data_IF_451163213026
#
_entry.id   IF_451163213026
#
_cell.length_a   1.000
_cell.length_b   1.000
_cell.length_c   1.000
_cell.angle_alpha   90.00
_cell.angle_beta   90.00
_cell.angle_gamma   90.00
#
_symmetry.space_group_name_H-M   'P 1'
#
loop_
_entity.id
_entity.type
_entity.pdbx_description
1 polymer ?
#
# COMPACT_ATOMS: atom_id res chain seq x y z
N UNK A 1 45.76 0.06 -13.94
CA UNK A 1 44.61 1.10 -13.14
C UNK A 1 42.97 0.91 -13.63
N UNK A 2 42.44 0.71 -12.85
CA UNK A 2 40.82 0.41 -13.09
C UNK A 2 40.10 1.93 -12.61
N UNK A 3 39.79 2.14 -13.94
CA UNK A 3 39.14 3.44 -13.66
C UNK A 3 37.69 3.68 -12.80
N UNK A 4 38.05 4.43 -11.69
CA UNK A 4 36.97 4.45 -10.71
C UNK A 4 35.20 5.36 -11.31
N UNK A 5 34.96 4.58 -12.40
CA UNK A 5 33.54 5.22 -12.59
C UNK A 5 32.83 6.43 -11.43
N UNK A 6 32.91 7.58 -11.27
CA UNK A 6 31.43 8.61 -10.65
C UNK A 6 30.67 8.79 -11.09
N UNK A 7 29.41 7.68 -10.79
CA UNK A 7 27.92 7.80 -10.78
C UNK A 7 28.02 8.72 -9.77
N UNK A 8 27.11 9.69 -10.72
CA UNK A 8 26.36 10.53 -10.03
C UNK A 8 25.18 10.37 -9.22
N UNK A 9 25.02 10.42 -8.37
CA UNK A 9 23.90 10.26 -7.05
C UNK A 9 22.68 10.48 -7.70
N UNK A 10 22.62 11.35 -8.66
CA UNK A 10 20.74 11.73 -9.16
C UNK A 10 20.57 10.35 -9.94
N UNK A 11 21.83 10.02 -10.59
CA UNK A 11 21.21 8.62 -11.70
C UNK A 11 21.17 7.55 -10.57
N UNK A 12 21.30 7.28 -9.44
CA UNK A 12 21.41 5.88 -8.60
C UNK A 12 20.22 6.50 -8.14
N UNK A 13 19.82 7.32 -7.71
CA UNK A 13 18.31 8.11 -7.31
C UNK A 13 17.07 7.64 -8.58
N UNK A 14 17.66 7.85 -9.41
CA UNK A 14 16.92 7.49 -10.62
C UNK A 14 16.74 6.19 -10.97
N UNK A 15 17.70 5.49 -10.85
CA UNK A 15 17.09 3.98 -11.00
C UNK A 15 16.87 3.47 -10.11
N UNK A 16 16.95 3.63 -8.96
CA UNK A 16 15.76 3.71 -7.72
C UNK A 16 14.16 4.04 -8.29
N UNK A 17 14.22 4.96 -8.81
CA UNK A 17 12.78 5.48 -9.20
C UNK A 17 12.04 4.29 -9.78
N UNK A 18 13.23 3.86 -11.37
CA UNK A 18 12.35 2.66 -11.94
C UNK A 18 12.06 1.73 -11.68
N UNK A 19 12.96 0.65 -10.83
CA UNK A 19 12.89 -0.38 -10.47
C UNK A 19 12.02 -0.18 -9.13
N UNK A 20 11.31 1.05 -8.72
CA UNK A 20 10.52 0.73 -7.78
C UNK A 20 8.95 1.14 -8.35
N UNK A 21 8.83 1.07 -9.39
CA UNK A 21 7.70 0.85 -10.39
C UNK A 21 7.28 -0.24 -10.46
N UNK A 22 8.41 -1.21 -10.97
CA UNK A 22 8.00 -2.64 -11.58
C UNK A 22 7.09 -3.78 -10.51
N UNK A 23 7.24 -3.57 -9.08
CA UNK A 23 6.63 -4.26 -8.51
C UNK A 23 4.83 -3.81 -7.62
N UNK A 24 4.80 -2.43 -7.66
CA UNK A 24 3.86 -1.73 -7.80
C UNK A 24 2.94 -1.62 -8.96
N UNK A 25 3.67 -1.64 -9.79
CA UNK A 25 2.57 -2.03 -11.42
C UNK A 25 2.22 -3.44 -11.47
N UNK A 26 3.13 -4.15 -11.24
CA UNK A 26 2.88 -5.81 -11.02
C UNK A 26 1.47 -5.80 -10.44
N UNK A 27 1.72 -5.38 -9.08
CA UNK A 27 0.44 -5.73 -7.90
C UNK A 27 -0.83 -5.04 -8.60
N UNK A 28 -0.89 -4.26 -9.27
CA UNK A 28 -1.90 -3.40 -9.68
C UNK A 28 -2.63 -4.62 -10.93
N UNK A 29 -1.63 -5.24 -11.91
CA UNK A 29 -2.12 -6.12 -12.70
C UNK A 29 -2.41 -8.00 -12.21
N UNK A 30 -1.90 -8.41 -11.16
CA UNK A 30 -2.75 -9.33 -10.70
C UNK A 30 -3.95 -8.85 -10.74
N UNK A 31 -4.56 -10.34 -10.90
CA UNK A 31 -6.35 -10.29 -11.32
C UNK A 31 -6.44 -10.32 -9.92
N UNK A 32 -7.68 -9.92 -9.52
CA UNK A 32 -8.05 -9.35 -8.20
C UNK A 32 -8.66 -11.10 -8.10
N UNK A 33 -8.76 -11.51 -6.92
CA UNK A 33 -9.12 -12.58 -6.42
C UNK A 33 -10.87 -11.97 -6.22
N UNK A 34 -11.02 -13.36 -6.43
CA UNK A 34 -12.75 -12.48 -6.20
C UNK A 34 -13.54 -12.63 -4.37
N UNK A 35 -14.09 -11.47 -4.64
CA UNK A 35 -14.07 -11.39 -3.04
C UNK A 35 -15.03 -12.60 -2.05
N UNK A 36 -14.02 -12.67 -0.99
CA UNK A 36 -15.01 -13.85 -0.02
C UNK A 36 -15.56 -12.82 1.09
N UNK A 37 -16.97 -13.29 1.07
CA UNK A 37 -18.06 -12.44 1.76
C UNK A 37 -18.32 -14.18 3.04
N UNK A 38 -18.58 -13.68 3.93
CA UNK A 38 -18.85 -14.73 4.76
C UNK A 38 -19.52 -13.88 6.53
N UNK A 39 -19.50 -14.90 7.31
CA UNK A 39 -19.58 -14.61 9.19
C UNK A 39 -18.80 -15.42 9.91
N UNK A 40 -18.33 -14.70 10.42
CA UNK A 40 -17.72 -15.35 11.80
C UNK A 40 -17.49 -14.89 13.03
N UNK A 41 -17.66 -15.64 14.27
CA UNK A 41 -17.98 -16.20 15.18
C UNK A 41 -16.76 -15.78 16.14
N UNK A 42 -17.16 -14.87 17.80
CA UNK A 42 -16.12 -14.72 18.48
C UNK A 42 -15.09 -15.76 18.81
N UNK A 43 -14.11 -15.34 18.66
CA UNK A 43 -12.49 -16.62 18.63
C UNK A 43 -12.71 -17.38 17.28
N UNK A 44 -13.21 -17.29 16.12
CA UNK A 44 -12.83 -17.08 14.83
C UNK A 44 -12.27 -16.39 14.07
N UNK A 45 -11.29 -17.42 12.88
CA UNK A 45 -10.30 -16.74 11.50
C UNK A 45 -11.48 -15.87 11.01
N UNK A 46 -11.18 -14.81 10.22
CA UNK A 46 -11.45 -15.08 8.93
C UNK A 46 -10.93 -15.51 7.90
N UNK A 47 -11.07 -16.88 7.49
CA UNK A 47 -10.05 -17.72 6.56
C UNK A 47 -8.91 -16.87 5.94
N UNK A 48 -7.78 -17.19 5.81
CA UNK A 48 -6.36 -16.85 5.10
C UNK A 48 -6.26 -15.39 5.38
N UNK A 49 -6.63 -14.72 6.53
CA UNK A 49 -6.18 -13.38 6.69
C UNK A 49 -5.28 -13.20 8.03
N UNK A 50 -5.49 -14.40 8.84
CA UNK A 50 -5.20 -14.40 10.68
C UNK A 50 -5.76 -13.24 11.28
N UNK A 51 -6.74 -12.37 11.10
CA UNK A 51 -7.22 -12.32 11.84
C UNK A 51 -8.75 -12.73 12.73
N UNK A 52 -8.36 -12.71 13.90
CA UNK A 52 -10.07 -13.65 14.96
C UNK A 52 -10.46 -12.14 15.51
N UNK A 53 -11.87 -12.56 15.09
CA UNK A 53 -12.77 -11.89 16.27
C UNK A 53 -12.72 -11.91 17.06
N UNK A 54 -12.53 -11.30 18.29
CA UNK A 54 -12.20 -11.75 19.56
C UNK A 54 -13.52 -11.10 20.46
N UNK A 55 -14.21 -9.69 19.96
CA UNK A 55 -15.19 -9.03 21.10
C UNK A 55 -16.21 -8.74 19.36
N UNK A 56 -17.53 -8.87 19.75
CA UNK A 56 -18.81 -8.24 19.00
C UNK A 56 -19.71 -8.04 19.76
N UNK A 57 -20.08 -6.58 19.18
CA UNK A 57 -21.68 -5.86 19.72
C UNK A 57 -21.97 -5.57 18.43
N UNK A 58 -23.74 -4.81 18.81
CA UNK A 58 -24.07 -4.54 17.98
C UNK A 58 -23.55 -3.21 17.06
N UNK A 59 -22.83 -2.38 17.86
CA UNK A 59 -22.16 -1.41 17.45
C UNK A 59 -20.42 -1.39 17.30
N UNK A 60 -19.91 -1.93 17.49
CA UNK A 60 -18.34 -2.46 17.58
C UNK A 60 -18.09 -3.74 17.49
N UNK A 61 -17.14 -3.93 16.59
CA UNK A 61 -15.80 -5.55 16.47
C UNK A 61 -14.51 -5.30 16.54
N UNK A 62 -14.30 -5.96 17.86
CA UNK A 62 -12.86 -5.62 18.19
C UNK A 62 -11.80 -7.12 17.47
N UNK A 63 -10.97 -7.78 16.22
CA UNK A 63 -10.34 -7.91 15.63
C UNK A 63 -8.96 -8.34 16.34
N UNK A 64 -7.92 -9.29 16.68
CA UNK A 64 -6.44 -9.60 17.08
C UNK A 64 -5.76 -10.45 15.80
N UNK A 65 -5.16 -10.04 15.28
CA UNK A 65 -4.45 -10.51 13.97
C UNK A 65 -3.40 -11.62 15.03
N UNK A 66 -3.25 -12.98 14.47
CA UNK A 66 -2.51 -14.22 15.17
C UNK A 66 -1.02 -13.78 14.97
N UNK A 67 -0.66 -13.16 13.12
CA UNK A 67 0.39 -13.06 12.57
C UNK A 67 1.25 -11.72 13.26
N UNK A 68 0.45 -10.65 12.86
CA UNK A 68 0.80 -9.46 14.09
C UNK A 68 0.33 -9.15 14.92
N UNK A 69 0.92 -9.19 16.27
CA UNK A 69 0.23 -8.85 17.62
C UNK A 69 -0.38 -7.16 17.66
N UNK A 70 -1.24 -7.10 16.71
CA UNK A 70 -2.06 -5.89 16.50
C UNK A 70 -3.67 -6.30 16.73
N UNK A 71 -3.90 -5.52 17.76
CA UNK A 71 -5.85 -4.99 17.57
C UNK A 71 -6.55 -4.25 17.03
N UNK A 72 -7.53 -4.66 16.51
CA UNK A 72 -8.09 -3.59 15.22
C UNK A 72 -9.72 -3.81 16.18
N UNK A 73 -9.88 -2.44 16.16
CA UNK A 73 -11.63 -2.24 16.59
C UNK A 73 -12.38 -1.71 15.61
N UNK A 74 -13.47 -2.09 14.64
CA UNK A 74 -13.93 -1.72 13.66
C UNK A 74 -15.22 -0.36 14.66
N UNK A 75 -16.04 0.11 14.38
CA UNK A 75 -16.83 1.22 14.88
C UNK A 75 -18.46 1.08 13.83
N UNK A 76 -19.08 0.72 14.28
CA UNK A 76 -20.31 0.75 13.09
C UNK A 76 -19.96 -0.21 11.60
N UNK A 77 -21.29 0.03 11.04
CA UNK A 77 -21.30 -1.08 9.83
C UNK A 77 -20.89 -0.48 8.62
N UNK A 78 -20.64 -1.02 7.91
CA UNK A 78 -20.03 -1.00 5.95
C UNK A 78 -18.74 -0.27 6.33
N UNK A 79 -17.68 -0.29 7.55
CA UNK A 79 -16.80 -0.06 7.79
C UNK A 79 -15.84 -1.15 7.33
N UNK A 80 -14.27 -0.80 6.46
CA UNK A 80 -13.56 -1.24 6.06
C UNK A 80 -12.18 -0.62 7.18
N UNK A 81 -11.28 -2.13 7.33
CA UNK A 81 -10.07 -2.33 7.63
C UNK A 81 -9.02 -2.94 7.46
N UNK A 82 -8.24 -2.16 6.63
CA UNK A 82 -7.05 -3.19 5.66
C UNK A 82 -8.26 -3.84 4.29
N UNK A 83 -7.92 -4.89 4.15
CA UNK A 83 -9.11 -5.19 2.87
C UNK A 83 -10.55 -5.91 3.17
N UNK A 84 -10.86 -5.97 4.58
CA UNK A 84 -11.94 -6.58 5.30
C UNK A 84 -13.14 -5.66 5.33
N UNK A 85 -13.96 -5.43 4.93
CA UNK A 85 -15.38 -4.55 5.69
C UNK A 85 -16.32 -5.94 5.73
N UNK A 86 -16.77 -4.93 6.97
CA UNK A 86 -17.52 -5.14 7.78
C UNK A 86 -18.93 -4.60 7.16
N UNK A 87 -19.58 -5.63 6.98
CA UNK A 87 -21.02 -5.46 6.70
C UNK A 87 -22.58 -5.36 7.49
N UNK A 88 -22.14 -6.07 8.49
CA UNK A 88 -22.98 -6.07 9.87
C UNK A 88 -22.67 -6.76 10.93
N UNK A 89 -23.06 -6.25 12.24
CA UNK A 89 -22.43 -6.41 13.69
C UNK A 89 -23.62 -6.89 14.16
N UNK A 90 -23.46 -7.55 14.74
CA UNK A 90 -24.43 -8.49 15.83
C UNK A 90 -23.39 -8.70 17.14
N UNK A 91 -23.83 -9.23 18.44
CA UNK A 91 -23.74 -9.03 19.66
C UNK A 91 -22.82 -10.22 19.76
N UNK A 92 -22.79 -11.12 18.92
CA UNK A 92 -21.62 -12.78 18.50
C UNK A 92 -21.22 -12.92 17.66
N UNK A 93 -21.10 -12.29 16.67
CA UNK A 93 -20.78 -12.70 14.98
C UNK A 93 -21.12 -11.44 14.13
N UNK A 94 -19.80 -11.50 13.23
CA UNK A 94 -19.84 -10.27 12.18
C UNK A 94 -20.03 -10.69 10.87
N UNK A 95 -20.69 -10.06 9.83
CA UNK A 95 -20.68 -9.90 8.13
C UNK A 95 -19.74 -10.11 7.98
N UNK A 96 -19.01 -10.28 6.45
CA UNK A 96 -17.46 -9.44 6.64
C UNK A 96 -17.63 -9.78 5.01
N UNK A 97 -17.02 -8.76 4.25
CA UNK A 97 -16.34 -9.16 2.68
C UNK A 97 -15.07 -8.91 3.00
N UNK A 98 -13.89 -10.07 2.26
CA UNK A 98 -12.87 -9.09 2.58
C UNK A 98 -12.25 -9.61 1.08
N UNK A 99 -11.35 -8.40 0.25
CA UNK A 99 -10.39 -8.92 -0.81
C UNK A 99 -9.33 -9.85 -0.68
N UNK A 100 -9.27 -10.68 -0.65
CA UNK A 100 -8.16 -11.65 -0.91
C UNK A 100 -6.96 -11.35 -1.96
N UNK A 101 -7.28 -10.23 -2.51
CA UNK A 101 -5.96 -10.25 -3.59
C UNK A 101 -4.85 -9.35 -2.55
N UNK A 102 -5.59 -8.68 -1.73
CA UNK A 102 -4.20 -8.18 -0.81
C UNK A 102 -3.75 -8.96 0.23
N UNK A 103 -4.53 -10.10 1.07
CA UNK A 103 -3.43 -11.47 1.47
C UNK A 103 -2.94 -12.33 0.95
N UNK A 104 -3.12 -12.62 -0.23
CA UNK A 104 -2.47 -13.56 -0.53
C UNK A 104 -1.38 -12.75 -1.56
N UNK A 105 -1.17 -11.43 -1.61
CA UNK A 105 -0.71 -10.53 -2.28
C UNK A 105 0.47 -9.72 -1.25
N UNK A 106 0.18 -9.75 0.05
CA UNK A 106 0.57 -9.22 1.32
C UNK A 106 2.36 -8.77 1.09
N UNK A 107 3.08 -9.59 0.59
CA UNK A 107 3.90 -9.11 0.67
C UNK A 107 4.52 -8.25 -1.02
N UNK A 108 3.96 -8.44 -1.86
CA UNK A 108 4.42 -7.98 -3.05
C UNK A 108 3.85 -6.16 -2.97
N UNK A 109 2.25 -5.83 -2.60
CA UNK A 109 1.97 -4.84 -2.03
C UNK A 109 3.09 -4.29 -0.94
N UNK A 110 3.65 -4.54 0.13
CA UNK A 110 4.53 -4.12 1.40
C UNK A 110 5.57 -3.60 0.41
N UNK A 111 6.18 -4.19 -0.43
CA UNK A 111 7.64 -3.74 -0.98
C UNK A 111 7.36 -3.19 -1.94
N UNK A 112 6.12 -3.16 -2.68
CA UNK A 112 5.49 -1.90 -3.66
C UNK A 112 4.86 -0.84 -3.24
N UNK A 113 4.49 -0.34 -1.92
CA UNK A 113 4.55 0.62 -1.25
C UNK A 113 5.34 1.27 -0.41
N UNK A 114 6.45 0.50 0.25
CA UNK A 114 7.48 1.22 0.38
C UNK A 114 8.65 1.72 -0.67
N UNK A 115 8.48 0.84 -1.41
CA UNK A 115 9.40 1.72 -2.70
C UNK A 115 8.90 3.19 -3.24
N UNK A 116 7.50 2.55 -3.60
CA UNK A 116 6.71 4.22 -3.53
C UNK A 116 6.74 4.75 -2.83
N UNK A 117 7.16 4.95 -1.32
CA UNK A 117 7.36 5.68 -0.36
C UNK A 117 8.71 6.34 -0.14
N UNK A 118 9.57 5.64 -0.73
CA UNK A 118 11.17 5.86 -0.38
C UNK A 118 11.54 6.95 -1.85
N UNK A 119 10.83 6.09 -2.85
CA UNK A 119 10.76 7.18 -4.34
C UNK A 119 10.58 8.28 -4.19
N UNK A 120 8.88 8.43 -3.72
CA UNK A 120 8.50 9.73 -3.94
C UNK A 120 9.15 10.94 -2.73
N UNK A 121 9.83 10.51 -1.67
CA UNK A 121 10.57 11.86 -1.08
C UNK A 121 12.38 11.25 -1.65
N UNK A 122 12.78 10.59 -2.20
CA UNK A 122 14.09 10.97 -3.30
C UNK A 122 13.87 12.15 -3.99
N UNK A 123 12.29 11.72 -5.00
CA UNK A 123 11.95 12.32 -6.17
C UNK A 123 11.57 14.56 -4.94
N UNK A 124 10.93 14.19 -4.13
CA UNK A 124 10.92 15.56 -3.42
C UNK A 124 12.56 15.52 -3.27
N UNK A 125 13.32 15.36 -2.67
CA UNK A 125 14.48 15.47 -2.54
C UNK A 125 15.44 16.60 -4.06
N UNK A 126 15.58 15.35 -4.99
CA UNK A 126 16.17 15.83 -6.26
C UNK A 126 15.20 17.30 -6.67
N UNK A 127 14.03 17.27 -6.47
CA UNK A 127 13.13 18.81 -6.79
C UNK A 127 13.76 19.98 -6.06
N UNK A 128 13.95 19.57 -4.88
CA UNK A 128 14.53 20.96 -3.46
C UNK A 128 15.84 21.16 -3.92
N UNK A 129 16.45 20.09 -4.45
CA UNK A 129 18.14 20.25 -4.75
C UNK A 129 18.36 21.24 -6.25
N UNK A 130 17.05 21.24 -6.92
CA UNK A 130 17.46 21.57 -8.47
C UNK A 130 16.25 22.47 -8.96
N UNK A 131 15.79 22.99 -7.88
CA UNK A 131 14.30 24.10 -7.82
C UNK A 131 14.46 25.02 -9.09
N UNK A 132 16.54 25.75 -8.56
CA UNK A 132 16.35 26.54 -9.54
C UNK A 132 16.80 26.66 -10.93
N UNK A 133 17.34 24.83 -11.40
CA UNK A 133 17.33 24.75 -12.85
C UNK A 133 16.17 24.98 -13.00
N UNK A 134 14.83 24.25 -12.63
CA UNK A 134 13.51 24.33 -13.21
C UNK A 134 13.05 25.74 -13.86
N UNK A 135 13.66 26.81 -12.87
CA UNK A 135 13.61 28.34 -13.71
C UNK A 135 14.01 28.88 -14.92
N UNK A 136 15.37 28.46 -14.70
CA UNK A 136 15.93 28.06 -16.29
C UNK A 136 15.93 27.29 -17.46
N UNK A 137 15.87 25.93 -17.30
CA UNK A 137 15.36 24.98 -18.41
C UNK A 137 14.49 23.97 -17.74
N UNK A 138 12.81 24.15 -18.32
CA UNK A 138 12.08 22.89 -17.96
C UNK A 138 12.46 21.38 -18.32
N UNK A 139 13.54 21.69 -19.71
CA UNK A 139 13.83 20.60 -20.72
C UNK A 139 15.06 19.62 -19.86
N UNK A 140 15.53 20.12 -18.43
CA UNK A 140 16.09 19.11 -17.64
C UNK A 140 15.89 17.97 -17.42
N UNK A 141 16.75 16.87 -17.91
CA UNK A 141 16.38 15.27 -18.36
C UNK A 141 15.87 14.85 -16.97
N UNK A 142 16.31 14.73 -16.11
CA UNK A 142 16.16 14.59 -14.45
C UNK A 142 15.02 15.33 -14.07
N UNK A 143 14.70 16.59 -14.14
CA UNK A 143 13.82 17.08 -13.48
C UNK A 143 12.46 16.22 -14.34
N UNK A 144 11.97 16.13 -15.80
CA UNK A 144 11.45 15.62 -16.22
C UNK A 144 11.24 14.25 -16.13
N UNK A 145 11.75 13.50 -15.72
CA UNK A 145 11.76 12.20 -14.90
C UNK A 145 11.29 12.32 -13.60
N UNK A 146 11.93 13.18 -12.89
CA UNK A 146 11.09 12.89 -11.54
C UNK A 146 10.29 13.29 -11.14
N UNK A 147 9.52 14.45 -12.36
CA UNK A 147 7.95 14.94 -12.46
C UNK A 147 7.41 13.81 -13.26
N UNK A 148 7.79 13.08 -14.02
CA UNK A 148 6.85 12.41 -14.66
C UNK A 148 7.21 10.88 -13.66
N UNK A 149 8.02 10.95 -12.97
CA UNK A 149 7.85 9.55 -11.35
C UNK A 149 6.54 9.82 -10.52
N UNK A 150 6.69 11.21 -10.40
CA UNK A 150 5.43 11.83 -9.25
C UNK A 150 4.27 12.07 -9.73
N UNK A 151 4.15 12.01 -11.08
CA UNK A 151 2.77 12.16 -11.58
C UNK A 151 1.98 10.50 -12.01
N UNK A 152 3.46 9.36 -12.35
CA UNK A 152 2.59 7.95 -12.37
C UNK A 152 2.40 7.53 -10.33
N UNK A 153 3.32 7.80 -9.97
CA UNK A 153 2.86 6.83 -8.09
C UNK A 153 1.91 7.88 -7.58
N UNK A 154 1.76 9.19 -7.69
CA UNK A 154 0.43 9.60 -6.60
C UNK A 154 -0.75 9.28 -6.66
N UNK A 155 -1.49 8.52 -8.30
CA UNK A 155 -2.31 7.88 -7.97
C UNK A 155 -1.77 6.53 -7.64
N UNK A 156 -1.06 5.67 -8.08
CA UNK A 156 -0.55 4.31 -7.10
C UNK A 156 -0.66 4.73 -5.70
N UNK A 157 -0.29 5.27 -5.08
CA UNK A 157 -0.60 5.38 -3.87
C UNK A 157 -1.80 6.18 -3.24
N UNK A 158 -2.48 6.20 -3.85
CA UNK A 158 -3.67 6.96 -3.99
C UNK A 158 -5.07 5.36 -3.78
N UNK A 159 -3.83 4.92 -5.06
CA UNK A 159 -5.24 2.86 -4.80
C UNK A 159 -4.57 2.24 -4.19
N UNK A 160 -3.44 2.18 -3.73
CA UNK A 160 -2.71 1.72 -2.30
C UNK A 160 -3.70 1.84 -1.08
N UNK A 161 -3.85 3.30 -0.81
CA UNK A 161 -4.35 3.37 0.54
C UNK A 161 -5.79 2.93 0.47
N UNK A 162 -6.37 3.29 -0.64
CA UNK A 162 -8.06 2.67 -0.49
C UNK A 162 -8.14 0.99 -0.50
N UNK A 163 -6.66 0.27 -0.60
CA UNK A 163 -7.12 -0.59 -0.50
C UNK A 163 -6.69 -0.97 0.87
N UNK A 164 -6.38 -0.52 2.06
CA UNK A 164 -6.25 -0.27 3.40
C UNK A 164 -7.52 0.30 4.37
N UNK A 165 -8.08 0.94 3.58
CA UNK A 165 -9.26 1.95 4.39
C UNK A 165 -10.45 1.89 3.31
#
# INVERSE_FOLDING_TARGET
MIPKIKIPIEYILLAILVIGLIPSIYYMYIIPSKPVSGEVKIGEEIPGTGWVLEKASYSKATFKNKLIDYEFTVIGQNKRFFSILVTKLSSSKVEYTVDMKFYENWIIFGIGATILLVGTIASIIILMMKIDKLREKITHPILLVTILYLVITLPLIYTFTQTLF
#
